data_IF_679459183441
#
_entry.id   IF_679459183441
#
_cell.length_a   1.000
_cell.length_b   1.000
_cell.length_c   1.000
_cell.angle_alpha   90.00
_cell.angle_beta   90.00
_cell.angle_gamma   90.00
#
_symmetry.space_group_name_H-M   'P 1'
#
loop_
_entity.id
_entity.type
_entity.pdbx_description
1 polymer ?
#
# COMPACT_ATOMS: atom_id res chain seq x y z
N UNK A 1 7.88 5.44 15.06
CA UNK A 1 7.25 5.39 16.13
C UNK A 1 5.80 5.63 15.62
N UNK A 2 4.98 5.74 16.38
CA UNK A 2 3.35 6.08 15.96
C UNK A 2 2.57 6.61 17.06
N UNK A 3 1.69 7.32 16.55
CA UNK A 3 0.90 7.95 17.94
C UNK A 3 -0.32 7.49 16.82
N UNK A 4 -1.33 7.91 18.39
CA UNK A 4 -2.87 7.68 17.97
C UNK A 4 -3.51 8.66 19.20
N UNK A 5 -4.91 8.69 18.34
CA UNK A 5 -6.09 9.77 19.10
C UNK A 5 -7.42 9.00 18.53
N UNK A 6 -8.28 8.86 19.34
CA UNK A 6 -9.48 8.29 18.67
C UNK A 6 -10.09 8.54 19.69
N UNK A 7 -11.44 9.27 19.42
CA UNK A 7 -12.92 9.28 20.39
C UNK A 7 -14.25 8.58 19.50
N UNK A 8 -15.18 8.10 20.30
CA UNK A 8 -16.43 7.91 19.87
C UNK A 8 -17.48 8.92 21.03
N UNK A 9 -18.47 9.41 19.85
CA UNK A 9 -19.61 9.96 20.76
C UNK A 9 -21.10 9.62 19.97
N UNK A 10 -22.12 9.99 20.71
CA UNK A 10 -23.30 10.11 20.10
C UNK A 10 -24.23 11.51 20.25
N UNK A 11 -24.67 11.52 19.20
CA UNK A 11 -25.76 12.60 19.82
C UNK A 11 -27.57 12.55 19.37
N UNK A 12 -28.21 12.25 20.48
CA UNK A 12 -29.46 11.60 20.58
C UNK A 12 -29.25 10.50 20.46
N UNK A 13 -30.05 9.66 20.27
CA UNK A 13 -30.09 8.28 20.16
C UNK A 13 -30.15 7.70 18.24
N UNK A 14 -29.68 8.99 17.41
CA UNK A 14 -29.97 8.30 16.21
C UNK A 14 -28.04 7.89 15.64
N UNK A 15 -27.85 9.24 16.12
CA UNK A 15 -26.45 9.72 15.43
C UNK A 15 -25.31 8.94 16.67
N UNK A 16 -24.70 8.31 15.72
CA UNK A 16 -23.15 7.35 16.43
C UNK A 16 -22.18 8.36 15.73
N UNK A 17 -20.67 8.60 15.99
CA UNK A 17 -19.43 9.42 15.42
C UNK A 17 -18.31 8.33 15.71
N UNK A 18 -17.69 8.23 15.14
CA UNK A 18 -16.34 7.63 15.89
C UNK A 18 -15.05 8.55 14.78
N UNK A 19 -14.30 8.75 15.14
CA UNK A 19 -13.17 9.71 15.02
C UNK A 19 -11.47 9.23 15.26
N UNK A 20 -10.94 8.91 14.72
CA UNK A 20 -9.70 8.36 14.99
C UNK A 20 -8.53 9.09 13.94
N UNK A 21 -6.95 9.43 14.27
CA UNK A 21 -5.99 9.49 13.61
C UNK A 21 -4.70 8.98 14.46
N UNK A 22 -4.27 8.40 13.11
CA UNK A 22 -2.78 7.81 13.59
C UNK A 22 -1.55 8.39 12.46
N UNK A 23 -0.94 9.04 13.53
CA UNK A 23 0.67 8.99 12.83
C UNK A 23 1.49 8.13 12.94
N UNK A 24 1.88 7.98 11.94
CA UNK A 24 3.63 6.79 12.11
C UNK A 24 4.54 7.36 11.18
N UNK A 25 5.61 7.46 11.62
CA UNK A 25 6.57 7.56 10.89
C UNK A 25 7.78 5.65 10.80
N UNK A 26 7.99 5.72 9.95
CA UNK A 26 8.57 4.03 9.20
C UNK A 26 9.99 4.79 8.72
N UNK A 27 11.38 3.86 9.66
CA UNK A 27 12.41 3.70 9.35
C UNK A 27 13.02 2.57 8.51
N UNK A 28 13.23 2.25 7.74
CA UNK A 28 13.58 1.16 7.20
C UNK A 28 15.00 1.25 6.82
N UNK A 29 16.19 0.55 7.38
CA UNK A 29 17.67 0.61 7.05
C UNK A 29 18.25 -0.74 6.70
N UNK A 30 18.76 -1.11 5.52
CA UNK A 30 20.06 -2.42 5.71
C UNK A 30 20.99 -1.65 5.74
N UNK A 31 22.32 -2.34 6.45
CA UNK A 31 23.19 -2.63 6.62
C UNK A 31 24.61 -3.23 5.49
N UNK A 32 25.62 -3.28 4.60
CA UNK A 32 25.82 -3.98 4.24
C UNK A 32 26.71 -3.25 3.10
N UNK A 33 26.89 -4.15 1.82
CA UNK A 33 27.81 -3.23 0.60
C UNK A 33 26.90 -2.69 -0.41
N UNK A 34 25.22 -2.70 0.41
CA UNK A 34 24.43 -2.00 -0.16
C UNK A 34 23.34 -1.10 0.99
N UNK A 35 24.38 -0.06 2.04
CA UNK A 35 23.29 0.53 2.46
C UNK A 35 22.01 1.30 1.87
N UNK A 36 21.17 1.48 2.35
CA UNK A 36 19.54 1.21 2.23
C UNK A 36 18.95 2.30 3.74
N UNK A 37 18.60 3.33 3.73
CA UNK A 37 17.66 3.99 4.30
C UNK A 37 16.94 4.81 3.58
N UNK A 38 15.59 4.30 3.88
CA UNK A 38 14.31 5.12 3.58
C UNK A 38 13.87 5.25 4.70
N UNK A 39 12.92 6.69 5.02
CA UNK A 39 12.51 7.31 6.03
C UNK A 39 10.54 7.37 5.47
N UNK A 40 10.23 7.44 5.83
CA UNK A 40 8.47 7.88 5.42
C UNK A 40 7.77 8.13 6.67
N UNK A 41 6.70 9.25 6.37
CA UNK A 41 5.67 9.27 7.57
C UNK A 41 4.60 9.44 7.03
N UNK A 42 3.69 8.92 7.66
CA UNK A 42 1.93 8.50 7.49
C UNK A 42 0.90 9.27 8.38
N UNK A 43 0.31 9.90 7.72
CA UNK A 43 -0.55 10.03 8.47
C UNK A 43 -2.36 9.46 7.70
N UNK A 44 -2.83 8.98 8.89
CA UNK A 44 -4.07 8.15 8.68
C UNK A 44 -5.54 8.44 9.26
N UNK A 45 -5.99 9.22 8.84
CA UNK A 45 -7.28 9.95 9.29
C UNK A 45 -8.22 8.52 9.28
N UNK A 46 -9.36 8.40 10.38
CA UNK A 46 -10.44 7.84 10.28
C UNK A 46 -11.86 8.55 10.68
N UNK A 47 -12.95 8.11 9.93
CA UNK A 47 -14.14 8.85 10.33
C UNK A 47 -14.76 7.82 9.69
N UNK A 48 -16.25 7.48 11.05
CA UNK A 48 -17.02 6.83 10.47
C UNK A 48 -18.44 7.84 11.80
N UNK A 49 -19.74 7.82 10.72
CA UNK A 49 -21.20 8.07 10.96
C UNK A 49 -22.07 6.85 10.98
N UNK A 50 -23.02 6.53 11.49
CA UNK A 50 -23.84 5.99 11.98
C UNK A 50 -25.24 7.07 12.28
N UNK A 51 -26.42 6.65 11.09
CA UNK A 51 -27.55 7.14 11.11
C UNK A 51 -28.20 6.39 11.27
N UNK A 52 -29.44 6.20 12.28
CA UNK A 52 -30.39 4.92 12.72
C UNK A 52 -31.93 6.53 12.04
N UNK A 53 -32.47 5.62 11.37
CA UNK A 53 -33.77 6.20 10.86
C UNK A 53 -34.60 6.45 11.83
N UNK A 54 -34.92 5.83 12.92
CA UNK A 54 -35.73 5.98 14.21
C UNK A 54 -34.87 5.56 16.17
N UNK A 55 -35.22 6.10 16.84
CA UNK A 55 -34.36 5.79 17.90
C UNK A 55 -34.56 4.53 18.48
N UNK A 56 -35.29 3.60 17.49
CA UNK A 56 -36.00 2.01 17.89
C UNK A 56 -35.77 1.15 16.64
N UNK A 57 -35.32 1.95 15.49
CA UNK A 57 -35.15 1.02 14.67
C UNK A 57 -33.75 0.25 14.54
N UNK A 58 -33.69 -0.49 14.18
CA UNK A 58 -32.25 -1.11 13.60
C UNK A 58 -31.36 -0.75 12.25
N UNK A 59 -32.60 -0.20 11.32
CA UNK A 59 -32.69 0.29 9.91
C UNK A 59 -30.89 1.55 10.04
N UNK A 60 -30.39 1.46 9.30
CA UNK A 60 -29.60 2.31 9.62
C UNK A 60 -28.53 2.80 8.64
N UNK A 61 -28.30 3.89 8.12
CA UNK A 61 -27.21 4.29 7.09
C UNK A 61 -25.92 4.49 8.01
N UNK A 62 -24.48 4.00 7.17
CA UNK A 62 -23.47 3.90 7.64
C UNK A 62 -22.45 4.66 6.39
N UNK A 63 -21.74 5.16 6.88
CA UNK A 63 -20.78 6.51 6.12
C UNK A 63 -19.36 6.54 7.09
N UNK A 64 -18.21 5.65 6.02
CA UNK A 64 -17.14 5.59 6.82
C UNK A 64 -15.60 6.85 5.53
N UNK A 65 -14.93 7.57 6.33
CA UNK A 65 -14.03 8.17 5.12
C UNK A 65 -12.62 7.52 5.45
N UNK A 66 -11.68 7.03 4.85
CA UNK A 66 -10.49 6.38 5.47
C UNK A 66 -9.40 6.24 4.75
N UNK A 67 -8.24 6.79 5.26
CA UNK A 67 -6.86 6.89 4.82
C UNK A 67 -6.37 5.47 5.41
N UNK A 68 -5.27 4.78 4.95
CA UNK A 68 -4.76 3.59 4.70
C UNK A 68 -3.20 3.62 4.31
N UNK A 69 -2.06 2.83 3.98
CA UNK A 69 -1.32 2.78 3.54
C UNK A 69 -0.27 1.72 3.42
N UNK A 70 0.33 1.14 2.60
CA UNK A 70 1.34 0.31 2.45
C UNK A 70 2.73 0.65 2.64
N UNK A 71 3.66 0.38 3.40
CA UNK A 71 4.85 0.85 3.36
C UNK A 71 5.60 -0.41 2.11
N UNK A 72 6.87 0.40 1.33
CA UNK A 72 7.54 -0.51 0.57
C UNK A 72 7.93 -1.93 1.71
N UNK A 73 8.08 -2.59 0.48
CA UNK A 73 9.20 -4.02 1.35
C UNK A 73 10.33 -3.58 1.05
N UNK A 74 11.15 -3.99 1.75
CA UNK A 74 12.92 -3.72 1.81
C UNK A 74 13.56 -4.08 0.55
N UNK A 75 13.10 -5.24 0.13
CA UNK A 75 13.51 -5.91 -1.43
C UNK A 75 13.41 -4.67 -2.45
N UNK A 76 11.87 -4.07 -2.15
CA UNK A 76 11.94 -3.06 -3.06
C UNK A 76 12.50 -1.85 -3.18
N UNK A 77 12.94 -1.45 -2.17
CA UNK A 77 14.12 -0.09 -2.14
C UNK A 77 15.75 -0.85 -2.33
N UNK A 78 16.38 -1.84 -2.08
CA UNK A 78 17.63 -2.12 -2.35
C UNK A 78 18.17 -1.89 -4.13
N UNK A 79 18.69 -0.81 -4.19
CA UNK A 79 19.11 -0.29 -5.51
C UNK A 79 20.59 -1.63 -5.47
N UNK A 80 20.27 -2.66 -5.91
CA UNK A 80 21.16 -3.63 -6.26
C UNK A 80 20.86 -4.34 -7.37
N UNK A 81 21.28 -4.53 -8.18
CA UNK A 81 20.88 -5.26 -9.49
C UNK A 81 21.16 -6.70 -8.85
N UNK A 82 19.95 -7.54 -9.29
CA UNK A 82 19.76 -8.75 -9.41
C UNK A 82 20.02 -9.71 -10.70
N UNK A 83 20.57 -10.27 -10.80
CA UNK A 83 21.22 -10.44 -12.09
C UNK A 83 20.00 -11.73 -12.39
N UNK A 84 19.40 -12.10 -13.61
CA UNK A 84 18.62 -13.51 -13.68
C UNK A 84 20.03 -14.40 -14.65
N UNK A 85 19.53 -15.39 -13.34
CA UNK A 85 20.50 -16.38 -13.76
C UNK A 85 20.23 -17.39 -15.21
N UNK A 86 19.64 -17.09 -15.74
CA UNK A 86 18.64 -17.90 -16.48
C UNK A 86 19.20 -17.60 -17.76
N UNK A 87 20.11 -16.04 -17.87
CA UNK A 87 20.63 -16.03 -18.75
C UNK A 87 22.35 -15.47 -18.81
N UNK A 88 22.61 -15.44 -17.86
CA UNK A 88 24.32 -15.88 -17.19
C UNK A 88 24.60 -16.41 -18.20
N UNK A 89 25.66 -15.89 -18.57
CA UNK A 89 26.73 -16.14 -19.46
C UNK A 89 27.37 -17.34 -19.23
N UNK A 90 27.27 -18.74 -19.50
CA UNK A 90 27.78 -19.63 -18.82
C UNK A 90 29.99 -19.65 -19.38
N UNK A 91 30.51 -18.72 -20.50
CA UNK A 91 31.38 -19.13 -20.89
C UNK A 91 32.11 -17.84 -21.42
N UNK A 92 31.47 -16.68 -20.93
CA UNK A 92 32.23 -15.26 -21.92
C UNK A 92 31.71 -15.60 -23.38
N UNK A 93 30.79 -16.36 -23.80
CA UNK A 93 30.23 -16.32 -25.37
C UNK A 93 29.05 -15.13 -25.57
N UNK A 94 28.68 -14.92 -26.37
CA UNK A 94 28.03 -13.63 -26.63
C UNK A 94 26.88 -13.55 -26.27
N UNK A 95 26.40 -12.97 -24.93
CA UNK A 95 25.43 -13.18 -24.46
C UNK A 95 24.22 -12.34 -25.02
N UNK A 96 23.05 -12.38 -25.91
CA UNK A 96 22.23 -11.51 -26.18
C UNK A 96 22.04 -10.74 -24.58
N UNK A 97 21.22 -9.55 -25.26
CA UNK A 97 20.40 -8.80 -23.89
C UNK A 97 19.21 -10.08 -23.43
N UNK A 98 19.08 -9.52 -22.20
CA UNK A 98 17.99 -10.35 -21.53
C UNK A 98 16.89 -10.34 -22.32
N UNK A 99 15.55 -11.18 -22.51
CA UNK A 99 13.97 -10.78 -22.80
C UNK A 99 13.40 -10.11 -21.56
N UNK A 100 12.67 -9.75 -22.03
CA UNK A 100 11.46 -8.82 -21.42
C UNK A 100 10.73 -9.58 -20.06
N UNK A 101 10.43 -11.22 -20.51
CA UNK A 101 9.57 -11.93 -19.90
C UNK A 101 10.84 -12.26 -17.97
N UNK A 102 12.37 -12.52 -18.34
CA UNK A 102 12.90 -12.47 -17.63
C UNK A 102 14.33 -11.39 -17.15
N UNK A 103 13.72 -10.54 -16.96
CA UNK A 103 14.71 -9.23 -16.14
C UNK A 103 15.12 -9.55 -14.98
N UNK A 104 16.69 -8.32 -15.44
CA UNK A 104 17.36 -8.23 -14.01
C UNK A 104 16.31 -7.54 -13.16
N UNK A 105 16.38 -7.28 -12.09
CA UNK A 105 15.44 -6.46 -11.04
C UNK A 105 16.83 -6.14 -10.47
N UNK A 106 15.68 -4.52 -9.98
CA UNK A 106 16.47 -3.45 -9.29
C UNK A 106 15.40 -2.67 -8.48
N UNK A 107 15.82 -2.67 -6.95
CA UNK A 107 14.85 -1.42 -6.04
C UNK A 107 15.11 -0.27 -6.14
N UNK A 108 14.42 0.21 -5.90
CA UNK A 108 14.16 1.80 -5.78
C UNK A 108 13.92 2.57 -4.52
N UNK A 109 15.14 2.86 -3.86
CA UNK A 109 15.39 3.69 -2.27
C UNK A 109 14.03 4.50 -1.81
N UNK A 110 13.79 5.34 -3.40
CA UNK A 110 13.30 6.75 -3.22
C UNK A 110 11.65 6.39 -3.29
N UNK A 111 11.45 5.05 -3.06
CA UNK A 111 9.75 4.61 -3.03
C UNK A 111 9.18 5.34 -1.94
N UNK A 112 8.06 6.00 -1.72
CA UNK A 112 6.85 6.28 -0.90
C UNK A 112 6.39 5.32 -0.90
N UNK A 113 5.57 5.55 0.31
CA UNK A 113 4.35 4.60 0.61
C UNK A 113 2.97 4.85 -0.27
N UNK A 114 2.64 3.20 -0.50
CA UNK A 114 1.32 3.71 -1.47
C UNK A 114 -0.03 4.58 -0.38
N UNK A 115 -0.59 4.94 -0.75
CA UNK A 115 -1.94 5.55 -0.25
C UNK A 115 -2.59 5.66 -0.30
N UNK A 116 -3.88 4.72 0.31
CA UNK A 116 -5.14 4.31 -0.29
C UNK A 116 -6.22 5.12 0.37
N UNK A 117 -7.06 6.16 -0.16
CA UNK A 117 -8.35 7.14 0.41
C UNK A 117 -9.44 5.95 0.02
N UNK A 118 -10.29 6.23 0.45
CA UNK A 118 -11.33 5.26 0.46
C UNK A 118 -12.94 5.83 1.01
N UNK A 119 -13.96 5.96 0.54
CA UNK A 119 -14.94 6.39 1.48
C UNK A 119 -16.19 5.19 1.08
N UNK A 120 -16.85 4.94 2.05
CA UNK A 120 -18.02 3.78 1.97
C UNK A 120 -19.09 4.35 2.33
N UNK A 121 -19.96 3.77 2.07
CA UNK A 121 -21.86 4.05 2.45
C UNK A 121 -22.61 2.74 2.15
N UNK A 122 -22.99 2.76 3.46
CA UNK A 122 -23.98 1.15 3.76
C UNK A 122 -24.93 1.59 4.03
N UNK A 123 -26.09 1.04 3.39
CA UNK A 123 -27.37 1.20 3.69
C UNK A 123 -27.82 -0.12 4.36
N UNK A 124 -28.61 -0.87 5.38
CA UNK A 124 -28.96 -1.37 6.19
C UNK A 124 -30.55 -1.51 6.71
N UNK A 125 -31.31 -2.53 5.94
CA UNK A 125 -32.17 -2.74 6.57
C UNK A 125 -33.34 -3.94 7.14
N UNK A 126 -33.44 -3.81 8.29
CA UNK A 126 -33.66 -5.39 9.20
C UNK A 126 -35.62 -5.68 9.02
N UNK A 127 -35.59 -6.93 8.52
CA UNK A 127 -37.10 -7.05 7.85
C UNK A 127 -37.54 -7.36 9.45
N UNK A 128 -38.74 -7.43 9.64
CA UNK A 128 -39.25 -7.58 10.68
C UNK A 128 -39.67 -9.54 10.82
N UNK A 129 -39.24 -10.07 9.92
CA UNK A 129 -39.10 -11.47 9.38
C UNK A 129 -38.20 -12.31 10.07
N UNK A 130 -37.41 -11.41 10.48
CA UNK A 130 -36.12 -11.91 10.75
C UNK A 130 -34.85 -11.94 9.73
N UNK A 131 -34.49 -11.13 8.75
CA UNK A 131 -33.44 -10.44 7.31
C UNK A 131 -33.29 -9.61 7.33
N UNK A 132 -32.07 -9.25 6.70
CA UNK A 132 -31.40 -7.99 6.74
C UNK A 132 -31.49 -7.53 4.90
N UNK A 133 -31.59 -6.85 4.28
CA UNK A 133 -31.40 -6.30 2.94
C UNK A 133 -29.97 -5.42 3.48
N UNK A 134 -29.12 -5.40 2.90
CA UNK A 134 -28.02 -4.38 2.96
C UNK A 134 -27.46 -3.71 1.02
N UNK A 135 -27.12 -2.29 1.17
CA UNK A 135 -26.50 -2.26 -0.09
C UNK A 135 -25.60 -1.20 0.18
N UNK A 136 -24.55 -1.66 -0.36
CA UNK A 136 -23.04 -0.99 -0.13
C UNK A 136 -22.17 -0.25 -1.51
N UNK A 137 -21.85 0.73 -1.04
CA UNK A 137 -21.16 1.51 -2.00
C UNK A 137 -19.89 1.85 -1.81
N UNK A 138 -19.02 1.67 -2.39
CA UNK A 138 -17.24 2.28 -2.02
C UNK A 138 -16.90 2.95 -3.29
N UNK A 139 -16.03 3.53 -2.71
CA UNK A 139 -15.09 4.37 -3.89
C UNK A 139 -14.08 4.69 -2.73
N UNK A 140 -12.71 3.87 -4.02
CA UNK A 140 -10.74 4.34 -3.06
C UNK A 140 -9.98 4.52 -4.18
N UNK A 141 -9.39 5.75 -4.30
CA UNK A 141 -8.09 6.22 -4.91
C UNK A 141 -7.03 5.89 -3.99
N UNK A 142 -6.08 5.22 -4.61
CA UNK A 142 -4.69 4.85 -4.36
C UNK A 142 -3.84 5.57 -5.06
N UNK A 143 -3.08 6.04 -4.53
CA UNK A 143 -1.66 7.56 -4.83
C UNK A 143 -0.16 6.64 -4.46
N UNK A 144 0.64 6.51 -5.09
CA UNK A 144 1.95 6.15 -5.04
C UNK A 144 1.70 4.59 -5.29
N UNK A 145 1.47 3.59 -6.03
CA UNK A 145 1.06 2.74 -6.45
C UNK A 145 2.31 1.82 -6.91
N UNK A 146 3.18 1.32 -6.10
CA UNK A 146 4.64 0.57 -6.21
C UNK A 146 4.08 -0.69 -7.38
N UNK A 147 4.86 -0.57 -8.46
CA UNK A 147 4.58 -1.74 -9.65
C UNK A 147 6.11 -2.10 -9.89
N UNK A 148 6.26 -2.96 -10.77
CA UNK A 148 7.37 -3.75 -11.02
C UNK A 148 7.08 -3.18 -12.78
N UNK A 149 7.48 -2.62 -13.47
CA UNK A 149 7.66 -2.33 -14.70
C UNK A 149 9.11 -3.08 -15.18
N UNK A 150 8.64 -3.28 -16.72
CA UNK A 150 10.00 -4.03 -16.97
C UNK A 150 10.54 -2.92 -18.42
N UNK A 151 12.03 -2.35 -18.62
CA UNK A 151 12.25 -1.25 -19.73
C UNK A 151 13.62 -2.14 -20.26
N UNK A 152 13.77 -1.93 -21.28
CA UNK A 152 15.05 -2.19 -22.17
C UNK A 152 16.12 -0.72 -22.50
N UNK A 153 16.80 -1.03 -21.46
CA UNK A 153 17.82 -0.07 -21.13
C UNK A 153 19.41 -0.86 -21.42
N UNK A 154 20.18 -0.12 -21.63
CA UNK A 154 21.64 0.17 -22.33
C UNK A 154 22.58 0.13 -20.52
N UNK A 155 22.67 -0.60 -19.55
CA UNK A 155 22.45 -0.46 -18.11
C UNK A 155 24.34 -0.55 -18.21
N UNK A 156 25.23 -0.27 -17.12
CA UNK A 156 26.44 -0.46 -16.72
C UNK A 156 26.30 -0.66 -15.04
N UNK A 157 26.13 -1.98 -14.56
CA UNK A 157 25.97 -2.00 -13.24
C UNK A 157 27.68 -2.49 -12.67
N UNK A 158 27.88 -1.45 -11.73
CA UNK A 158 28.94 -1.32 -10.56
C UNK A 158 29.17 -2.32 -10.29
N UNK A 159 29.85 -2.98 -10.16
CA UNK A 159 29.86 -4.44 -9.24
C UNK A 159 29.16 -6.04 -9.95
N UNK A 160 29.22 -5.76 -11.03
CA UNK A 160 29.05 -7.30 -12.01
C UNK A 160 29.61 -7.62 -11.87
N UNK A 161 30.04 -9.60 -11.48
CA UNK A 161 31.01 -9.87 -11.56
C UNK A 161 31.78 -10.01 -13.01
N UNK A 162 33.50 -10.14 -13.34
CA UNK A 162 34.11 -9.78 -14.48
C UNK A 162 33.67 -10.86 -15.50
N UNK A 163 33.64 -11.70 -15.16
CA UNK A 163 32.44 -12.58 -16.32
C UNK A 163 30.97 -12.77 -16.92
N UNK A 164 30.74 -11.34 -16.38
CA UNK A 164 29.26 -10.87 -17.02
C UNK A 164 29.52 -9.49 -17.80
N UNK A 165 29.46 -9.52 -19.12
CA UNK A 165 29.42 -8.74 -20.17
C UNK A 165 28.78 -7.64 -19.82
N UNK A 166 29.46 -6.17 -19.96
CA UNK A 166 28.64 -5.30 -19.83
C UNK A 166 27.00 -4.73 -20.60
#
# INVERSE_FOLDING_TARGET
>A
YAYYAQDEWSVGKQWGFYAGLRGETITTTSSGSTAVSNRSSVWTPLLHAVWKFNENSRDQIRASLTRSYRSPNLQDLIARPSINSQYACPDNALCGPNVINYPDRMGNPDLKPEVARGLELAYENYLSLGGIVSVNAFYRRIQDLIRVEAEQETVSWAGVPPSWPP
#
